data_IF_831579833529
#
_entry.id   IF_831579833529
#
_cell.length_a   1.000
_cell.length_b   1.000
_cell.length_c   1.000
_cell.angle_alpha   90.00
_cell.angle_beta   90.00
_cell.angle_gamma   90.00
#
_symmetry.space_group_name_H-M   'P 1'
#
loop_
_entity.id
_entity.type
_entity.pdbx_description
1 polymer ?
#
# COMPACT_ATOMS: atom_id res chain seq x y z
N UNK A 1 -0.64 5.93 11.19
CA UNK A 1 -0.88 6.83 10.31
C UNK A 1 0.52 6.24 9.17
N UNK A 2 0.10 6.97 7.79
CA UNK A 2 0.83 6.85 6.61
C UNK A 2 1.87 5.83 7.06
N UNK A 3 2.85 6.72 7.39
CA UNK A 3 4.14 6.77 7.57
C UNK A 3 4.71 5.34 8.25
N UNK A 4 3.59 4.72 9.41
CA UNK A 4 3.55 3.35 10.12
C UNK A 4 3.72 2.31 9.35
N UNK A 5 2.63 2.53 8.50
CA UNK A 5 1.78 1.48 7.93
C UNK A 5 3.23 1.52 6.99
N UNK A 6 4.16 2.22 6.48
CA UNK A 6 5.00 2.64 5.36
C UNK A 6 6.57 1.87 6.05
N UNK A 7 6.90 2.15 7.58
CA UNK A 7 7.79 1.52 7.92
C UNK A 7 7.68 0.52 8.79
N UNK A 8 6.38 -0.24 8.71
CA UNK A 8 6.24 -0.87 9.02
C UNK A 8 6.02 -2.39 7.82
N UNK A 9 6.75 -1.59 5.97
CA UNK A 9 6.88 -2.46 5.28
C UNK A 9 5.49 -2.98 4.40
N UNK A 10 3.81 -2.48 4.77
CA UNK A 10 3.16 -2.32 4.49
C UNK A 10 2.71 -1.95 3.35
N UNK A 11 2.29 -2.24 2.32
CA UNK A 11 1.22 -1.73 1.23
C UNK A 11 0.84 -0.45 1.70
N UNK A 12 0.49 0.82 1.61
CA UNK A 12 -0.80 1.43 1.59
C UNK A 12 -1.60 1.33 0.63
N UNK A 13 -2.90 1.48 1.01
CA UNK A 13 -4.00 2.59 -0.34
C UNK A 13 -5.02 3.59 0.35
N UNK A 14 -4.53 4.51 -0.18
CA UNK A 14 -5.30 5.83 0.02
C UNK A 14 -6.02 6.56 -1.22
N UNK A 15 -6.51 7.53 -0.65
CA UNK A 15 -6.95 8.24 -1.45
C UNK A 15 -6.04 9.56 -2.09
N UNK A 16 -6.12 10.46 -3.09
CA UNK A 16 -5.20 11.02 -3.98
C UNK A 16 -5.64 12.44 -3.29
N UNK A 17 -5.05 12.79 -1.78
CA UNK A 17 -5.11 13.91 -1.08
C UNK A 17 -3.99 14.69 -0.52
N UNK A 18 -4.20 15.93 -0.47
CA UNK A 18 -2.50 16.60 0.13
C UNK A 18 -1.77 15.87 0.95
N UNK A 19 -0.63 15.34 1.51
CA UNK A 19 -0.12 14.82 2.21
C UNK A 19 -0.03 13.10 1.91
N UNK A 20 -1.04 12.45 1.74
CA UNK A 20 -1.43 11.13 1.05
C UNK A 20 -0.48 11.35 -0.33
N UNK A 21 -1.01 11.67 -1.47
CA UNK A 21 -0.22 12.03 -2.39
C UNK A 21 1.19 12.53 -2.55
N UNK A 22 1.71 12.89 -1.53
CA UNK A 22 3.17 13.56 -1.22
C UNK A 22 3.84 12.49 -0.49
N UNK A 23 3.44 11.34 -0.08
CA UNK A 23 3.89 10.37 0.82
C UNK A 23 3.83 9.24 -0.06
N UNK A 24 3.50 8.85 -0.45
CA UNK A 24 3.02 7.55 -1.50
C UNK A 24 2.91 7.47 -2.83
N UNK A 25 4.25 6.65 -3.29
CA UNK A 25 3.73 6.72 -4.94
C UNK A 25 2.99 5.44 -5.43
N UNK A 26 2.11 6.06 -6.23
CA UNK A 26 1.64 5.27 -6.63
C UNK A 26 1.91 3.62 -7.75
N UNK A 27 1.58 2.78 -7.50
CA UNK A 27 2.14 1.76 -8.26
C UNK A 27 3.85 1.33 -7.13
N UNK A 28 4.39 2.15 -6.95
CA UNK A 28 6.15 1.57 -5.91
C UNK A 28 5.34 1.33 -5.11
N UNK A 29 4.81 2.36 -3.99
CA UNK A 29 5.06 2.07 -2.59
C UNK A 29 3.77 1.75 -2.05
N UNK A 30 2.71 2.16 -2.73
CA UNK A 30 1.76 1.67 -2.43
C UNK A 30 0.51 2.07 -4.13
N UNK A 31 -1.08 2.29 -3.68
CA UNK A 31 -1.60 2.84 -4.86
C UNK A 31 -2.78 4.15 -4.36
N UNK A 32 -3.32 4.38 -4.96
CA UNK A 32 -3.48 6.20 -4.45
C UNK A 32 -4.72 6.01 -5.37
N UNK A 33 -5.94 6.25 -5.24
CA UNK A 33 -7.44 6.39 -5.82
C UNK A 33 -7.58 7.94 -6.00
N UNK A 34 -8.20 8.18 -6.81
CA UNK A 34 -8.64 9.30 -7.50
C UNK A 34 -9.77 9.79 -6.05
N UNK A 35 -10.35 11.00 -5.75
CA UNK A 35 -10.93 11.62 -4.69
C UNK A 35 -12.46 10.73 -5.32
N UNK A 36 -13.40 11.12 -4.77
CA UNK A 36 -15.04 10.61 -5.12
C UNK A 36 -14.90 9.13 -6.07
N UNK A 37 -13.72 8.48 -6.57
CA UNK A 37 -14.17 7.15 -7.22
C UNK A 37 -14.14 6.04 -6.03
N UNK A 38 -14.63 5.60 -5.49
CA UNK A 38 -15.09 4.56 -4.87
C UNK A 38 -15.16 2.95 -5.40
N UNK A 39 -15.00 3.23 -7.08
CA UNK A 39 -14.88 1.76 -7.93
C UNK A 39 -13.57 1.70 -8.08
N UNK A 40 -12.97 3.03 -8.31
CA UNK A 40 -11.46 2.46 -8.41
C UNK A 40 -10.88 2.41 -7.09
N UNK A 41 -11.27 3.05 -5.82
CA UNK A 41 -10.46 2.50 -4.79
C UNK A 41 -10.31 0.69 -4.18
N UNK A 42 -11.78 0.11 -4.96
CA UNK A 42 -12.45 -1.08 -4.51
C UNK A 42 -11.62 -1.67 -5.79
N UNK A 43 -11.38 -1.47 -6.81
CA UNK A 43 -10.51 -2.15 -7.69
C UNK A 43 -8.83 -2.53 -7.19
N UNK A 44 -8.88 -1.27 -6.78
CA UNK A 44 -7.14 -1.03 -6.43
C UNK A 44 -6.87 -2.23 -5.06
N UNK A 45 -8.12 -2.01 -3.93
CA UNK A 45 -8.42 -3.04 -3.10
C UNK A 45 -8.28 -4.46 -3.14
N UNK A 46 -9.15 -4.81 -3.78
CA UNK A 46 -8.72 -6.30 -4.68
C UNK A 46 -7.50 -6.56 -5.03
N UNK A 47 -6.94 -5.73 -5.87
CA UNK A 47 -5.90 -5.73 -6.87
C UNK A 47 -4.34 -5.80 -5.27
N UNK A 48 -4.58 -5.37 -4.37
CA UNK A 48 -3.14 -5.61 -3.70
C UNK A 48 -3.26 -6.90 -3.08
N UNK A 49 -4.91 -7.40 -2.45
CA UNK A 49 -5.73 -8.74 -1.68
C UNK A 49 -5.36 -9.75 -2.91
N UNK A 50 -5.54 -9.45 -4.28
CA UNK A 50 -5.46 -10.68 -4.83
C UNK A 50 -3.64 -11.10 -5.51
N UNK A 51 -3.13 -9.95 -5.72
CA UNK A 51 -1.81 -9.76 -6.24
C UNK A 51 -0.69 -9.98 -5.07
N UNK A 52 -0.12 -10.92 -4.62
CA UNK A 52 0.55 -11.38 -3.80
C UNK A 52 2.05 -11.00 -4.35
N UNK A 53 2.36 -10.65 -5.43
CA UNK A 53 4.10 -10.66 -6.01
C UNK A 53 3.90 -9.01 -6.03
N UNK A 54 2.52 -8.05 -6.13
CA UNK A 54 2.53 -6.75 -6.15
C UNK A 54 3.32 -6.21 -4.13
N UNK A 55 2.12 -7.09 -3.92
CA UNK A 55 1.97 -7.03 -1.77
C UNK A 55 3.80 -6.60 -1.60
N UNK A 56 4.33 -8.08 -2.39
CA UNK A 56 6.04 -8.52 -1.93
C UNK A 56 6.51 -7.14 -2.23
N UNK A 57 6.41 -7.14 -3.71
CA UNK A 57 7.02 -5.55 -4.08
C UNK A 57 7.20 -3.93 -3.29
N UNK A 58 5.76 -3.81 -3.50
CA UNK A 58 5.55 -2.59 -2.58
C UNK A 58 6.28 -2.28 -1.10
N UNK A 59 6.00 -3.70 -0.19
CA UNK A 59 6.25 -3.84 0.77
C UNK A 59 7.96 -4.14 0.70
N UNK A 60 8.96 -4.31 -0.59
CA UNK A 60 10.39 -4.66 -0.55
C UNK A 60 11.08 -3.53 -0.93
N UNK A 61 10.57 -2.56 -1.30
CA UNK A 61 10.66 -1.03 -2.08
C UNK A 61 11.18 -0.43 -0.50
N UNK A 62 10.05 -0.39 0.47
CA UNK A 62 11.12 0.04 1.58
C UNK A 62 11.85 -0.88 2.55
N UNK A 63 11.52 -2.02 2.75
CA UNK A 63 12.39 -2.90 3.10
C UNK A 63 13.66 -3.31 2.77
N UNK A 64 14.14 -2.43 2.40
CA UNK A 64 15.81 -2.44 1.19
C UNK A 64 16.95 -2.57 2.94
N UNK A 65 16.55 -2.15 3.66
CA UNK A 65 16.61 -2.16 5.21
C UNK A 65 17.06 -3.46 6.25
N UNK A 66 15.83 -4.69 5.48
CA UNK A 66 16.14 -5.53 6.64
C UNK A 66 14.26 -6.76 5.72
N UNK A 67 15.49 -7.55 5.18
CA UNK A 67 14.75 -9.08 5.39
C UNK A 67 14.40 -9.79 6.61
N UNK A 68 13.28 -9.91 6.57
CA UNK A 68 12.81 -11.02 7.40
C UNK A 68 11.00 -11.32 7.18
N UNK A 69 10.75 -12.39 6.60
CA UNK A 69 9.55 -13.31 6.93
C UNK A 69 7.83 -12.86 7.55
N UNK A 70 7.08 -13.54 6.95
CA UNK A 70 6.09 -13.68 7.61
C UNK A 70 5.02 -13.09 8.22
N UNK A 71 4.93 -12.03 6.96
CA UNK A 71 3.25 -11.43 7.14
C UNK A 71 2.06 -11.65 6.16
N UNK A 72 2.51 -12.76 5.22
CA UNK A 72 1.76 -13.37 4.55
C UNK A 72 0.53 -13.61 4.74
N UNK A 73 -0.12 -14.23 5.81
CA UNK A 73 -1.15 -14.42 5.96
C UNK A 73 -2.38 -13.96 6.62
N UNK A 74 -2.23 -12.39 6.94
CA UNK A 74 -3.01 -11.44 7.34
C UNK A 74 -2.93 -10.06 6.16
N UNK A 75 -3.39 -9.73 5.44
CA UNK A 75 -3.46 -8.67 4.41
C UNK A 75 -3.81 -7.68 4.91
N UNK A 76 -3.34 -6.91 5.95
CA UNK A 76 -3.33 -6.00 6.24
C UNK A 76 -2.76 -4.50 5.98
N UNK A 77 -3.91 -4.00 4.91
CA UNK A 77 -3.57 -2.85 3.99
C UNK A 77 -4.51 -1.74 5.13
N UNK A 78 -3.43 -1.15 5.33
CA UNK A 78 -4.09 0.48 6.26
C UNK A 78 -4.74 1.44 5.39
N UNK A 79 -5.97 1.75 5.04
CA UNK A 79 -6.57 2.34 4.95
C UNK A 79 -6.61 4.01 5.51
N UNK A 80 -6.27 5.06 4.83
CA UNK A 80 -5.97 6.21 4.98
C UNK A 80 -6.85 7.19 4.25
#
# INVERSE_FOLDING_TARGET
SVIEAMAAGLPVLGIRSPGVGDTVEDGVTGLLAQDEDLAAFTAKMVRIVSEDGLRCQMGAYRKAGRLSNSFASVCMVRLV
#
